data_IF_343897304629
#
_entry.id   IF_343897304629
#
_cell.length_a   1.000
_cell.length_b   1.000
_cell.length_c   1.000
_cell.angle_alpha   90.00
_cell.angle_beta   90.00
_cell.angle_gamma   90.00
#
_symmetry.space_group_name_H-M   'P 1'
#
loop_
_entity.id
_entity.type
_entity.pdbx_description
1 polymer ?
2 non-polymer ?
3 non-polymer ?
4 water ?
#
# COMPACT_ATOMS: atom_id res chain seq x y z
N UNK A 1 -20.86 -4.73 -7.46
CA UNK A 1 -19.66 -3.92 -7.64
C UNK A 1 -19.21 -3.91 -9.10
N UNK A 2 -18.31 -3.00 -9.45
CA UNK A 2 -17.84 -2.86 -10.82
C UNK A 2 -16.83 -3.93 -11.18
N UNK A 3 -16.02 -4.33 -10.21
CA UNK A 3 -15.07 -5.43 -10.39
C UNK A 3 -15.83 -6.75 -10.43
N UNK A 4 -15.36 -7.67 -11.27
CA UNK A 4 -15.86 -9.03 -11.25
C UNK A 4 -15.14 -9.78 -10.15
N UNK A 5 -15.76 -10.83 -9.62
CA UNK A 5 -15.18 -11.56 -8.49
C UNK A 5 -13.76 -12.00 -8.78
N UNK A 6 -13.52 -12.52 -9.98
CA UNK A 6 -12.21 -13.05 -10.34
C UNK A 6 -11.13 -11.95 -10.34
N UNK A 7 -11.50 -10.75 -10.79
CA UNK A 7 -10.61 -9.61 -10.77
C UNK A 7 -10.30 -9.20 -9.34
N UNK A 8 -11.33 -9.15 -8.51
CA UNK A 8 -11.16 -8.79 -7.10
C UNK A 8 -10.23 -9.77 -6.38
N UNK A 9 -10.33 -11.05 -6.73
CA UNK A 9 -9.48 -12.06 -6.11
C UNK A 9 -8.02 -11.88 -6.51
N UNK A 10 -7.78 -11.63 -7.81
CA UNK A 10 -6.42 -11.39 -8.30
C UNK A 10 -5.80 -10.17 -7.63
N UNK A 11 -6.57 -9.09 -7.50
CA UNK A 11 -6.08 -7.88 -6.82
C UNK A 11 -5.79 -8.13 -5.35
N UNK A 12 -6.66 -8.91 -4.72
CA UNK A 12 -6.49 -9.28 -3.32
C UNK A 12 -5.19 -10.05 -3.13
N UNK A 13 -4.94 -11.02 -4.01
CA UNK A 13 -3.73 -11.85 -3.94
C UNK A 13 -2.47 -11.03 -4.20
N UNK A 14 -2.55 -10.13 -5.18
CA UNK A 14 -1.45 -9.25 -5.52
C UNK A 14 -1.07 -8.38 -4.32
N UNK A 15 -2.06 -7.74 -3.70
CA UNK A 15 -1.82 -6.93 -2.52
C UNK A 15 -1.25 -7.73 -1.36
N UNK A 16 -1.77 -8.94 -1.15
CA UNK A 16 -1.31 -9.80 -0.05
C UNK A 16 0.15 -10.21 -0.23
N UNK A 17 0.54 -10.58 -1.43
CA UNK A 17 1.91 -11.00 -1.69
C UNK A 17 2.87 -9.84 -1.49
N UNK A 18 2.54 -8.68 -2.06
CA UNK A 18 3.38 -7.49 -1.89
C UNK A 18 3.47 -7.07 -0.42
N UNK A 19 2.35 -7.16 0.31
CA UNK A 19 2.36 -6.84 1.74
C UNK A 19 3.29 -7.75 2.52
N UNK A 20 3.25 -9.05 2.23
CA UNK A 20 4.12 -10.00 2.93
C UNK A 20 5.60 -9.72 2.68
N UNK A 21 5.93 -9.34 1.45
CA UNK A 21 7.34 -9.04 1.15
C UNK A 21 7.79 -7.80 1.91
N UNK A 22 6.97 -6.76 1.86
CA UNK A 22 7.27 -5.50 2.53
C UNK A 22 7.27 -5.66 4.04
N UNK A 23 6.32 -6.39 4.57
CA UNK A 23 6.25 -6.55 6.03
C UNK A 23 7.39 -7.42 6.54
N UNK A 24 7.75 -8.47 5.79
CA UNK A 24 8.93 -9.23 6.17
C UNK A 24 10.18 -8.33 6.19
N UNK A 25 10.27 -7.43 5.22
CA UNK A 25 11.41 -6.51 5.17
C UNK A 25 11.45 -5.60 6.41
N UNK A 26 10.29 -5.08 6.82
CA UNK A 26 10.22 -4.27 8.03
C UNK A 26 10.60 -5.08 9.28
N UNK A 27 10.16 -6.32 9.35
CA UNK A 27 10.44 -7.13 10.54
C UNK A 27 11.92 -7.50 10.62
N UNK A 28 12.47 -7.97 9.50
CA UNK A 28 13.85 -8.46 9.47
C UNK A 28 14.86 -7.32 9.67
N UNK A 29 14.49 -6.10 9.34
CA UNK A 29 15.38 -4.95 9.55
C UNK A 29 15.15 -4.28 10.90
N UNK A 30 14.13 -4.71 11.62
CA UNK A 30 13.84 -4.10 12.91
C UNK A 30 13.04 -2.81 12.79
N UNK A 31 12.47 -2.55 11.62
CA UNK A 31 11.61 -1.38 11.46
C UNK A 31 10.38 -1.52 12.35
N UNK A 32 9.84 -2.74 12.39
CA UNK A 32 8.69 -3.04 13.25
C UNK A 32 8.94 -4.35 13.99
N UNK A 33 8.18 -4.57 15.07
CA UNK A 33 8.23 -5.81 15.84
C UNK A 33 6.80 -6.18 16.23
N UNK A 34 6.39 -7.42 16.02
CA UNK A 34 5.04 -7.82 16.42
C UNK A 34 5.00 -8.29 17.88
N UNK A 35 3.86 -8.09 18.53
CA UNK A 35 3.66 -8.59 19.90
C UNK A 35 2.29 -9.25 19.97
N UNK A 36 2.07 -10.25 19.12
CA UNK A 36 0.79 -10.95 19.10
C UNK A 36 0.96 -12.46 18.87
N UNK A 37 1.55 -13.13 19.85
CA UNK A 37 1.97 -14.52 19.70
C UNK A 37 0.82 -15.53 19.50
N UNK A 38 -0.38 -15.14 19.90
CA UNK A 38 -1.53 -16.05 19.89
C UNK A 38 -2.13 -16.34 18.51
N UNK A 39 -1.78 -15.54 17.50
CA UNK A 39 -2.33 -15.77 16.16
C UNK A 39 -1.34 -16.48 15.24
N UNK A 40 -1.86 -17.24 14.29
CA UNK A 40 -1.05 -17.92 13.26
C UNK A 40 -0.33 -16.87 12.41
N UNK A 41 0.95 -17.09 12.13
CA UNK A 41 1.71 -16.18 11.28
C UNK A 41 1.83 -16.77 9.88
N UNK A 42 1.91 -15.89 8.88
CA UNK A 42 2.23 -16.30 7.52
C UNK A 42 3.53 -15.58 7.20
N UNK A 43 4.59 -16.35 6.98
CA UNK A 43 5.95 -15.80 6.92
C UNK A 43 6.24 -14.98 8.18
N UNK A 44 6.52 -13.69 8.04
CA UNK A 44 6.82 -12.87 9.21
C UNK A 44 5.61 -12.09 9.76
N UNK A 45 4.43 -12.31 9.18
CA UNK A 45 3.27 -11.49 9.49
C UNK A 45 2.13 -12.29 10.12
N UNK A 46 1.36 -11.64 11.02
CA UNK A 46 0.09 -12.23 11.47
C UNK A 46 -0.78 -12.50 10.25
N UNK A 47 -1.53 -13.61 10.26
CA UNK A 47 -2.26 -14.02 9.06
C UNK A 47 -3.22 -12.94 8.58
N UNK A 48 -3.73 -12.11 9.50
CA UNK A 48 -4.69 -11.07 9.13
C UNK A 48 -4.06 -9.87 8.41
N UNK A 49 -2.74 -9.72 8.50
CA UNK A 49 -2.08 -8.60 7.84
C UNK A 49 -2.22 -8.64 6.30
N UNK A 50 -1.83 -9.76 5.66
CA UNK A 50 -2.02 -9.79 4.19
C UNK A 50 -3.48 -9.76 3.78
N UNK A 51 -4.38 -10.20 4.66
CA UNK A 51 -5.81 -10.11 4.38
C UNK A 51 -6.26 -8.65 4.36
N UNK A 52 -5.81 -7.88 5.34
CA UNK A 52 -6.12 -6.46 5.41
C UNK A 52 -5.64 -5.71 4.18
N UNK A 53 -4.35 -5.88 3.85
CA UNK A 53 -3.78 -5.16 2.71
C UNK A 53 -4.38 -5.64 1.39
N UNK A 54 -4.59 -6.94 1.26
CA UNK A 54 -5.24 -7.49 0.07
C UNK A 54 -6.65 -6.94 -0.11
N UNK A 55 -7.38 -6.85 0.99
CA UNK A 55 -8.75 -6.31 0.93
C UNK A 55 -8.74 -4.82 0.57
N UNK A 56 -7.78 -4.09 1.11
CA UNK A 56 -7.65 -2.67 0.79
C UNK A 56 -7.30 -2.46 -0.67
N UNK A 57 -6.49 -3.35 -1.22
CA UNK A 57 -6.12 -3.29 -2.64
C UNK A 57 -7.36 -3.44 -3.53
N UNK A 58 -8.16 -4.45 -3.26
CA UNK A 58 -9.35 -4.67 -4.08
C UNK A 58 -10.38 -3.55 -3.85
N UNK A 59 -10.44 -3.06 -2.62
CA UNK A 59 -11.41 -2.02 -2.26
C UNK A 59 -11.09 -0.66 -2.91
N UNK A 60 -9.81 -0.29 -2.92
CA UNK A 60 -9.40 0.96 -3.54
C UNK A 60 -9.57 0.89 -5.05
N UNK A 61 -9.30 -0.28 -5.63
CA UNK A 61 -9.53 -0.46 -7.06
C UNK A 61 -11.02 -0.31 -7.37
N UNK A 62 -11.86 -0.93 -6.55
CA UNK A 62 -13.31 -0.80 -6.73
C UNK A 62 -13.74 0.66 -6.59
N UNK A 63 -13.24 1.33 -5.57
CA UNK A 63 -13.55 2.74 -5.34
C UNK A 63 -13.26 3.63 -6.56
N UNK A 64 -12.09 3.42 -7.17
CA UNK A 64 -11.74 4.17 -8.38
C UNK A 64 -12.80 4.02 -9.47
N UNK A 65 -13.36 2.83 -9.59
CA UNK A 65 -14.34 2.57 -10.63
C UNK A 65 -15.68 3.26 -10.36
N UNK A 66 -15.83 3.84 -9.17
CA UNK A 66 -17.02 4.62 -8.84
C UNK A 66 -16.76 6.12 -8.93
N UNK A 67 -15.53 6.48 -9.32
CA UNK A 67 -15.14 7.88 -9.47
C UNK A 67 -15.16 8.23 -10.95
N UNK A 68 -15.18 9.54 -11.28
CA UNK A 68 -15.36 9.95 -12.68
C UNK A 68 -14.33 9.39 -13.66
N UNK A 69 -14.81 9.01 -14.84
CA UNK A 69 -13.98 8.66 -16.00
C UNK A 69 -12.77 7.74 -15.77
N UNK A 70 -13.01 6.47 -15.43
CA UNK A 70 -11.90 5.51 -15.39
C UNK A 70 -11.22 5.47 -16.75
N UNK A 71 -9.89 5.50 -16.77
CA UNK A 71 -9.16 5.59 -18.03
C UNK A 71 -9.17 4.26 -18.76
N UNK A 72 -9.56 4.26 -20.03
CA UNK A 72 -9.59 3.01 -20.77
C UNK A 72 -8.23 2.68 -21.40
N UNK A 73 -7.29 3.61 -21.34
CA UNK A 73 -6.00 3.39 -21.97
C UNK A 73 -4.95 2.74 -21.09
N UNK A 74 -5.33 2.26 -19.91
CA UNK A 74 -4.38 1.68 -18.95
C UNK A 74 -3.88 0.31 -19.41
N UNK A 75 -2.58 0.06 -19.25
CA UNK A 75 -1.96 -1.18 -19.74
C UNK A 75 -1.33 -1.99 -18.61
N UNK A 76 -1.11 -3.28 -18.86
CA UNK A 76 -0.43 -4.15 -17.91
C UNK A 76 0.99 -3.64 -17.63
N UNK A 77 1.60 -3.03 -18.63
CA UNK A 77 2.95 -2.45 -18.49
C UNK A 77 2.96 -1.34 -17.45
N UNK A 78 1.96 -0.47 -17.50
CA UNK A 78 1.85 0.61 -16.51
C UNK A 78 1.60 0.05 -15.12
N UNK A 79 0.77 -1.00 -15.07
CA UNK A 79 0.42 -1.61 -13.80
C UNK A 79 1.61 -2.30 -13.16
N UNK A 80 2.40 -3.00 -13.97
CA UNK A 80 3.62 -3.65 -13.46
C UNK A 80 4.57 -2.60 -12.91
N UNK A 81 4.72 -1.50 -13.64
CA UNK A 81 5.59 -0.42 -13.22
C UNK A 81 5.13 0.19 -11.90
N UNK A 82 3.82 0.35 -11.73
CA UNK A 82 3.29 0.89 -10.50
C UNK A 82 3.47 -0.03 -9.32
N UNK A 83 3.23 -1.32 -9.53
CA UNK A 83 3.43 -2.27 -8.45
C UNK A 83 4.91 -2.30 -8.05
N UNK A 84 5.78 -2.25 -9.05
CA UNK A 84 7.21 -2.27 -8.78
C UNK A 84 7.62 -1.02 -8.00
N UNK A 85 7.02 0.12 -8.32
CA UNK A 85 7.36 1.38 -7.64
C UNK A 85 6.95 1.32 -6.18
N UNK A 86 5.77 0.77 -5.91
CA UNK A 86 5.29 0.67 -4.54
C UNK A 86 6.09 -0.36 -3.74
N UNK A 87 6.36 -1.51 -4.34
CA UNK A 87 7.20 -2.51 -3.67
C UNK A 87 8.60 -1.98 -3.41
N UNK A 88 9.20 -1.34 -4.41
CA UNK A 88 10.52 -0.75 -4.25
C UNK A 88 10.57 0.29 -3.15
N UNK A 89 9.53 1.13 -3.08
CA UNK A 89 9.48 2.15 -2.03
C UNK A 89 9.28 1.53 -0.66
N UNK A 90 8.41 0.52 -0.60
CA UNK A 90 8.12 -0.19 0.66
C UNK A 90 9.41 -0.78 1.22
N UNK A 91 10.14 -1.54 0.41
CA UNK A 91 11.36 -2.18 0.93
C UNK A 91 12.46 -1.14 1.23
N UNK A 92 12.48 -0.03 0.49
CA UNK A 92 13.45 1.03 0.78
C UNK A 92 13.23 1.61 2.17
N UNK A 93 11.97 1.76 2.58
CA UNK A 93 11.72 2.27 3.93
C UNK A 93 12.33 1.35 4.98
N UNK A 94 12.33 0.06 4.70
CA UNK A 94 12.97 -0.90 5.63
C UNK A 94 14.48 -0.65 5.69
N UNK A 95 15.08 -0.33 4.55
CA UNK A 95 16.51 -0.12 4.48
C UNK A 95 16.94 1.18 5.18
N UNK A 96 16.11 2.22 5.10
CA UNK A 96 16.55 3.53 5.59
C UNK A 96 15.88 3.99 6.88
N UNK A 97 15.10 3.13 7.51
CA UNK A 97 14.26 3.53 8.65
C UNK A 97 15.02 4.11 9.85
N UNK A 98 16.29 3.76 10.01
CA UNK A 98 17.07 4.24 11.15
C UNK A 98 17.66 5.63 10.96
N UNK A 99 17.52 6.19 9.76
CA UNK A 99 18.08 7.51 9.44
C UNK A 99 17.13 8.61 9.95
N UNK A 100 17.60 9.88 9.99
CA UNK A 100 16.76 10.96 10.52
C UNK A 100 15.44 11.13 9.78
N UNK A 101 14.39 11.49 10.51
CA UNK A 101 13.02 11.46 9.99
C UNK A 101 12.78 12.34 8.75
N UNK A 102 13.39 13.51 8.67
CA UNK A 102 13.15 14.40 7.54
C UNK A 102 13.66 13.86 6.20
N UNK A 103 14.95 13.51 6.10
CA UNK A 103 15.35 12.98 4.79
C UNK A 103 14.62 11.68 4.43
N UNK A 104 14.39 10.79 5.40
CA UNK A 104 13.66 9.55 5.12
C UNK A 104 12.25 9.83 4.60
N UNK A 105 11.52 10.68 5.31
CA UNK A 105 10.16 10.98 4.90
C UNK A 105 10.14 11.73 3.55
N UNK A 106 11.08 12.65 3.35
CA UNK A 106 11.15 13.39 2.08
C UNK A 106 11.42 12.46 0.90
N UNK A 107 12.25 11.43 1.12
CA UNK A 107 12.58 10.49 0.04
C UNK A 107 11.34 9.71 -0.37
N UNK A 108 10.57 9.26 0.61
CA UNK A 108 9.34 8.53 0.31
C UNK A 108 8.28 9.43 -0.34
N UNK A 109 8.18 10.67 0.11
CA UNK A 109 7.30 11.65 -0.54
C UNK A 109 7.68 11.88 -2.00
N UNK A 110 8.97 11.93 -2.26
CA UNK A 110 9.46 12.11 -3.63
C UNK A 110 9.08 10.91 -4.48
N UNK A 111 9.27 9.71 -3.94
CA UNK A 111 8.91 8.49 -4.67
C UNK A 111 7.41 8.47 -4.99
N UNK A 112 6.60 8.89 -4.02
CA UNK A 112 5.15 8.88 -4.18
C UNK A 112 4.70 9.90 -5.23
N UNK A 113 5.33 11.07 -5.20
CA UNK A 113 4.99 12.13 -6.16
C UNK A 113 5.35 11.69 -7.57
N UNK A 114 6.52 11.08 -7.73
CA UNK A 114 6.94 10.61 -9.05
C UNK A 114 6.02 9.50 -9.55
N UNK A 115 5.62 8.60 -8.66
CA UNK A 115 4.67 7.53 -9.02
C UNK A 115 3.37 8.14 -9.53
N UNK A 116 2.85 9.14 -8.82
CA UNK A 116 1.64 9.82 -9.28
C UNK A 116 1.87 10.52 -10.64
N UNK A 117 3.00 11.22 -10.75
CA UNK A 117 3.28 11.95 -11.99
C UNK A 117 3.28 11.04 -13.21
N UNK A 118 3.85 9.84 -13.05
CA UNK A 118 3.95 8.92 -14.18
C UNK A 118 2.63 8.19 -14.47
N UNK A 119 1.88 7.87 -13.42
CA UNK A 119 0.76 6.93 -13.55
C UNK A 119 -0.61 7.46 -13.14
N UNK A 120 -0.64 8.49 -12.30
CA UNK A 120 -1.88 8.84 -11.64
C UNK A 120 -2.71 9.90 -12.35
N UNK A 121 -4.00 9.93 -12.03
CA UNK A 121 -4.84 11.05 -12.43
C UNK A 121 -5.49 11.65 -11.18
N UNK A 122 -6.46 12.53 -11.36
CA UNK A 122 -7.12 13.15 -10.22
C UNK A 122 -7.83 12.17 -9.29
N UNK A 123 -8.74 11.36 -9.84
CA UNK A 123 -9.40 10.36 -8.97
C UNK A 123 -8.41 9.38 -8.32
N UNK A 124 -7.32 9.04 -9.01
CA UNK A 124 -6.30 8.18 -8.42
C UNK A 124 -5.65 8.81 -7.21
N UNK A 125 -5.36 10.10 -7.31
CA UNK A 125 -4.85 10.86 -6.16
C UNK A 125 -5.84 10.87 -5.00
N UNK A 126 -7.13 10.98 -5.32
CA UNK A 126 -8.17 10.97 -4.28
C UNK A 126 -8.16 9.63 -3.53
N UNK A 127 -8.04 8.53 -4.27
CA UNK A 127 -7.89 7.22 -3.64
C UNK A 127 -6.63 7.17 -2.78
N UNK A 128 -5.56 7.77 -3.27
CA UNK A 128 -4.32 7.85 -2.52
C UNK A 128 -4.52 8.59 -1.21
N UNK A 129 -5.31 9.67 -1.23
CA UNK A 129 -5.57 10.43 -0.02
C UNK A 129 -6.39 9.63 0.98
N UNK A 130 -7.39 8.92 0.49
CA UNK A 130 -8.25 8.11 1.35
C UNK A 130 -7.43 7.12 2.19
N UNK A 131 -6.56 6.36 1.52
CA UNK A 131 -5.76 5.36 2.23
C UNK A 131 -4.58 5.97 2.98
N UNK A 132 -4.10 7.14 2.53
CA UNK A 132 -3.05 7.84 3.26
C UNK A 132 -3.53 8.30 4.64
N UNK A 133 -4.85 8.38 4.81
CA UNK A 133 -5.43 8.72 6.11
C UNK A 133 -5.84 7.47 6.87
N UNK A 134 -6.58 6.59 6.21
CA UNK A 134 -7.07 5.37 6.85
C UNK A 134 -5.94 4.40 7.22
N UNK A 135 -4.98 4.22 6.31
CA UNK A 135 -3.84 3.33 6.58
C UNK A 135 -3.13 3.65 7.88
N UNK A 136 -2.55 4.86 8.00
CA UNK A 136 -1.88 5.24 9.24
C UNK A 136 -2.80 5.23 10.46
N UNK A 137 -4.08 5.57 10.29
CA UNK A 137 -5.03 5.56 11.39
C UNK A 137 -5.20 4.15 11.97
N UNK A 138 -5.40 3.17 11.09
CA UNK A 138 -5.50 1.77 11.51
C UNK A 138 -4.23 1.34 12.24
N UNK A 139 -3.07 1.67 11.69
CA UNK A 139 -1.80 1.35 12.33
C UNK A 139 -1.63 2.00 13.70
N UNK A 140 -2.04 3.26 13.82
CA UNK A 140 -1.93 3.96 15.10
C UNK A 140 -2.78 3.27 16.16
N UNK A 141 -3.99 2.86 15.79
CA UNK A 141 -4.87 2.11 16.69
C UNK A 141 -4.26 0.78 17.10
N UNK A 142 -3.72 0.03 16.12
CA UNK A 142 -3.08 -1.25 16.39
C UNK A 142 -1.89 -1.12 17.32
N UNK A 143 -1.08 -0.08 17.12
CA UNK A 143 0.06 0.17 17.99
C UNK A 143 -0.39 0.54 19.40
N UNK A 144 -1.48 1.31 19.47
CA UNK A 144 -2.05 1.72 20.76
C UNK A 144 -2.53 0.49 21.54
N UNK A 145 -3.03 -0.51 20.82
CA UNK A 145 -3.51 -1.74 21.43
C UNK A 145 -2.38 -2.69 21.79
N UNK A 146 -1.17 -2.38 21.35
CA UNK A 146 0.00 -3.19 21.65
C UNK A 146 0.18 -4.39 20.73
N UNK A 147 -0.44 -4.34 19.55
CA UNK A 147 -0.36 -5.45 18.59
C UNK A 147 1.03 -5.54 17.97
N UNK A 148 1.61 -4.37 17.70
CA UNK A 148 2.98 -4.27 17.23
C UNK A 148 3.52 -2.88 17.56
N UNK A 149 4.81 -2.67 17.33
CA UNK A 149 5.40 -1.37 17.57
C UNK A 149 6.42 -1.03 16.49
N UNK A 150 6.64 0.26 16.27
CA UNK A 150 7.72 0.71 15.39
C UNK A 150 9.00 0.89 16.15
N UNK A 151 10.12 0.80 15.45
CA UNK A 151 11.43 1.14 16.00
C UNK A 151 11.35 2.58 16.52
N UNK A 152 11.99 2.86 17.66
CA UNK A 152 11.94 4.18 18.30
C UNK A 152 12.40 5.33 17.41
N UNK A 153 13.21 5.03 16.40
CA UNK A 153 13.63 6.07 15.46
C UNK A 153 12.69 6.19 14.24
N UNK A 154 11.56 5.48 14.28
CA UNK A 154 10.60 5.51 13.19
C UNK A 154 9.16 5.54 13.69
N UNK A 155 8.92 6.26 14.79
CA UNK A 155 7.59 6.24 15.40
C UNK A 155 7.00 7.62 15.68
N UNK A 156 7.46 8.63 14.95
CA UNK A 156 7.10 10.01 15.22
C UNK A 156 5.69 10.45 14.90
N UNK A 157 4.93 9.63 14.17
CA UNK A 157 3.54 9.97 13.85
C UNK A 157 2.59 9.20 14.79
N UNK A 158 2.44 9.70 16.02
CA UNK A 158 1.59 9.05 17.03
C UNK A 158 1.94 7.56 17.19
N UNK A 159 3.22 7.26 17.21
CA UNK A 159 3.67 5.88 17.40
C UNK A 159 3.97 5.10 16.14
N UNK A 160 3.63 5.65 14.97
CA UNK A 160 3.98 5.02 13.69
C UNK A 160 4.90 5.91 12.82
N UNK A 161 5.40 5.36 11.72
CA UNK A 161 6.36 6.10 10.90
C UNK A 161 5.68 7.15 10.04
N UNK A 162 6.22 8.38 10.04
CA UNK A 162 5.69 9.42 9.15
C UNK A 162 5.71 9.00 7.68
N UNK A 163 6.65 8.14 7.28
CA UNK A 163 6.71 7.73 5.88
C UNK A 163 5.49 6.92 5.42
N UNK A 164 4.67 6.46 6.37
CA UNK A 164 3.46 5.73 6.02
C UNK A 164 2.52 6.58 5.18
N UNK A 165 2.47 7.88 5.46
CA UNK A 165 1.55 8.74 4.70
C UNK A 165 1.85 8.71 3.19
N UNK A 166 3.09 9.01 2.77
CA UNK A 166 3.31 8.92 1.31
C UNK A 166 3.35 7.47 0.79
N UNK A 167 3.75 6.52 1.63
CA UNK A 167 3.76 5.13 1.18
C UNK A 167 2.34 4.66 0.88
N UNK A 168 1.42 4.91 1.80
CA UNK A 168 0.02 4.57 1.54
C UNK A 168 -0.56 5.35 0.37
N UNK A 169 -0.20 6.62 0.25
CA UNK A 169 -0.69 7.45 -0.85
C UNK A 169 -0.35 6.79 -2.20
N UNK A 170 0.91 6.38 -2.35
CA UNK A 170 1.37 5.75 -3.58
C UNK A 170 0.66 4.42 -3.80
N UNK A 171 0.43 3.67 -2.72
CA UNK A 171 -0.36 2.44 -2.79
C UNK A 171 -1.75 2.71 -3.35
N UNK A 172 -2.43 3.74 -2.82
CA UNK A 172 -3.74 4.11 -3.32
C UNK A 172 -3.75 4.49 -4.80
N UNK A 173 -2.79 5.30 -5.23
CA UNK A 173 -2.69 5.66 -6.65
C UNK A 173 -2.58 4.42 -7.55
N UNK A 174 -1.75 3.47 -7.14
CA UNK A 174 -1.55 2.27 -7.94
C UNK A 174 -2.73 1.29 -7.86
N UNK A 175 -3.36 1.17 -6.70
CA UNK A 175 -4.54 0.31 -6.58
C UNK A 175 -5.64 0.83 -7.50
N UNK A 176 -5.77 2.15 -7.57
CA UNK A 176 -6.77 2.79 -8.44
C UNK A 176 -6.47 2.46 -9.89
N UNK A 177 -5.18 2.51 -10.25
CA UNK A 177 -4.76 2.14 -11.60
C UNK A 177 -5.08 0.68 -11.90
N UNK A 178 -4.92 -0.18 -10.90
CA UNK A 178 -5.19 -1.61 -11.10
C UNK A 178 -6.68 -1.85 -11.35
N UNK A 179 -7.53 -1.09 -10.69
CA UNK A 179 -8.96 -1.15 -10.95
C UNK A 179 -9.28 -0.73 -12.37
N UNK A 180 -8.69 0.36 -12.84
CA UNK A 180 -8.89 0.79 -14.22
C UNK A 180 -8.41 -0.29 -15.19
N UNK A 181 -7.28 -0.91 -14.89
CA UNK A 181 -6.75 -1.97 -15.75
C UNK A 181 -7.69 -3.16 -15.83
N UNK A 182 -8.26 -3.54 -14.68
CA UNK A 182 -9.17 -4.70 -14.62
C UNK A 182 -10.29 -4.57 -15.64
N UNK A 183 -10.86 -3.37 -15.74
CA UNK A 183 -11.93 -3.11 -16.70
C UNK A 183 -11.40 -3.01 -18.13
N UNK A 184 -10.32 -2.26 -18.31
CA UNK A 184 -9.76 -2.01 -19.64
C UNK A 184 -9.29 -3.27 -20.37
N UNK A 185 -8.82 -4.25 -19.61
CA UNK A 185 -8.25 -5.46 -20.22
C UNK A 185 -9.29 -6.52 -20.57
N UNK A 186 -10.56 -6.25 -20.26
CA UNK A 186 -11.62 -7.18 -20.62
C UNK A 186 -11.68 -7.33 -22.14
N UNK A 187 -12.21 -8.47 -22.63
CA UNK A 187 -12.26 -8.71 -24.08
C UNK A 187 -12.97 -7.60 -24.83
N UNK A 188 -12.46 -7.25 -26.00
CA UNK A 188 -13.01 -6.16 -26.81
C UNK A 188 -13.44 -6.70 -28.18
N UNK A 189 -14.27 -5.93 -28.88
CA UNK A 189 -14.66 -6.28 -30.24
C UNK A 189 -13.47 -6.10 -31.19
#
# INVERSE_FOLDING_TARGET
MRLRISEAVVLFLLGAVAALIGDHSHVVTGTTVYHTDAVPFVWSSPFWFPILVGAATASLAELRLHLPAPRDGVTARQALGGVAAVVGTYVTTALVHAFPVVPVTALVCAAAAITWCVLGDGPGAACGVVIAVIGPAVEIALVQLGVFAYHPDSDGLFGVAPFLAPLYFAFGVVAALLGELAVARRPQLGPPVCDTVSRGPGAGHHHHHH
#
